data_IF_989161842493
#
_entry.id   IF_989161842493
#
_cell.length_a   1.000
_cell.length_b   1.000
_cell.length_c   1.000
_cell.angle_alpha   90.00
_cell.angle_beta   90.00
_cell.angle_gamma   90.00
#
_symmetry.space_group_name_H-M   'P 1'
#
loop_
_entity.id
_entity.type
_entity.pdbx_description
1 polymer ?
#
# COMPACT_ATOMS: atom_id res chain seq x y z
N UNK A 1 -26.93 13.29 19.62
CA UNK A 1 -26.38 12.71 18.45
C UNK A 1 -25.44 11.45 18.95
N UNK A 2 -25.73 10.00 18.61
CA UNK A 2 -24.40 8.83 19.07
C UNK A 2 -23.82 9.12 18.10
N UNK A 3 -22.49 9.56 18.03
CA UNK A 3 -21.57 9.55 16.91
C UNK A 3 -20.64 8.03 17.04
N UNK A 4 -21.79 7.09 15.86
CA UNK A 4 -20.53 5.83 15.81
C UNK A 4 -19.28 5.90 15.48
N UNK A 5 -18.15 5.49 16.63
CA UNK A 5 -17.01 5.58 16.37
C UNK A 5 -16.73 4.65 15.14
N UNK A 6 -15.77 5.99 14.42
CA UNK A 6 -14.80 5.30 13.71
C UNK A 6 -14.35 3.95 13.32
N UNK A 7 -14.23 3.42 12.33
CA UNK A 7 -13.74 1.96 12.53
C UNK A 7 -12.41 1.48 12.91
N UNK A 8 -12.08 0.81 13.67
CA UNK A 8 -10.41 0.38 13.52
C UNK A 8 -9.92 -1.09 13.49
N UNK A 9 -8.88 -0.62 12.88
CA UNK A 9 -7.90 -2.27 12.78
C UNK A 9 -6.76 -2.37 13.38
N UNK A 10 -6.54 -3.24 14.13
CA UNK A 10 -5.23 -3.39 14.84
C UNK A 10 -4.13 -3.73 13.91
N UNK A 11 -3.23 -3.21 13.28
CA UNK A 11 -2.01 -3.65 13.02
C UNK A 11 -0.56 -3.66 13.63
N UNK A 12 -0.11 -4.56 13.87
CA UNK A 12 1.79 -4.23 14.62
C UNK A 12 1.49 -3.95 16.23
N UNK A 13 -0.23 -4.00 16.70
CA UNK A 13 -0.17 -3.53 18.17
C UNK A 13 -0.43 -1.94 18.04
N UNK A 14 -0.34 -1.51 16.51
CA UNK A 14 -1.22 -0.04 16.46
C UNK A 14 -2.69 0.43 15.75
N UNK A 15 -3.51 0.74 16.76
CA UNK A 15 -4.86 1.50 16.21
C UNK A 15 -4.98 1.76 14.94
N UNK A 16 -5.60 1.57 13.55
CA UNK A 16 -5.76 2.17 12.36
C UNK A 16 -6.94 2.38 12.51
N UNK A 17 -7.02 4.06 11.92
CA UNK A 17 -8.33 4.12 12.12
C UNK A 17 -8.95 3.87 9.96
N UNK A 18 -10.19 2.98 10.07
CA UNK A 18 -10.35 3.10 8.74
C UNK A 18 -11.30 3.87 7.89
N UNK A 19 -11.38 4.71 7.07
CA UNK A 19 -11.50 5.42 6.12
C UNK A 19 -12.40 4.40 5.19
N UNK A 20 -11.98 3.75 4.16
CA UNK A 20 -12.61 2.41 3.57
C UNK A 20 -12.53 1.40 3.53
N UNK A 21 -12.87 0.15 3.01
CA UNK A 21 -12.80 -0.91 2.84
C UNK A 21 -13.51 -1.37 1.97
N UNK A 22 -13.18 -2.73 1.34
CA UNK A 22 -13.74 -4.36 0.48
C UNK A 22 -13.50 -5.01 0.57
N UNK A 23 -13.92 -5.80 0.51
CA UNK A 23 -13.31 -7.30 0.17
C UNK A 23 -14.03 -7.75 -0.81
N UNK A 24 -13.08 -8.90 -1.63
CA UNK A 24 -12.87 -9.16 -2.76
C UNK A 24 -12.81 -10.69 -2.77
N UNK A 25 -13.50 -11.58 -4.01
CA UNK A 25 -13.13 -12.68 -3.58
C UNK A 25 -11.62 -13.15 -3.74
N UNK A 26 -11.34 -14.84 -3.54
CA UNK A 26 -9.78 -14.66 -4.09
C UNK A 26 -9.26 -14.74 -5.01
N UNK A 27 -8.34 -13.83 -5.76
CA UNK A 27 -7.60 -13.79 -7.15
C UNK A 27 -7.32 -15.27 -7.90
N UNK A 28 -8.30 -15.27 -9.04
CA UNK A 28 -7.21 -16.77 -9.81
C UNK A 28 -6.04 -16.81 -9.86
N UNK A 29 -5.56 -18.29 -9.49
CA UNK A 29 -4.22 -18.76 -9.89
C UNK A 29 -4.06 -18.30 -11.06
N UNK A 30 -4.70 -19.32 -12.16
CA UNK A 30 -4.67 -19.64 -13.48
C UNK A 30 -4.98 -18.44 -14.47
N UNK A 31 -5.72 -17.43 -14.09
CA UNK A 31 -5.82 -16.41 -15.29
C UNK A 31 -5.61 -15.06 -14.05
N UNK A 32 -5.11 -14.33 -15.26
CA UNK A 32 -4.46 -12.95 -14.33
C UNK A 32 -5.82 -12.36 -13.95
N UNK A 33 -5.54 -11.66 -13.03
CA UNK A 33 -6.79 -10.56 -12.51
C UNK A 33 -7.09 -9.24 -11.92
N UNK A 34 -7.37 -8.30 -11.49
CA UNK A 34 -7.22 -7.20 -10.97
C UNK A 34 -8.43 -6.90 -10.36
N UNK A 35 -8.02 -6.43 -9.09
CA UNK A 35 -8.84 -5.84 -7.74
C UNK A 35 -8.80 -4.47 -8.24
N UNK A 36 -9.86 -3.46 -7.59
CA UNK A 36 -9.55 -2.15 -7.40
C UNK A 36 -10.59 -1.13 -6.55
N UNK A 37 -10.25 -1.14 -5.33
CA UNK A 37 -11.15 -0.01 -4.48
C UNK A 37 -11.83 0.83 -4.97
N UNK A 38 -13.32 0.60 -4.64
CA UNK A 38 -14.49 1.23 -5.40
C UNK A 38 -13.96 2.89 -4.25
N UNK A 39 -13.96 4.20 -5.39
CA UNK A 39 -14.37 5.35 -4.53
C UNK A 39 -13.49 6.61 -4.47
N UNK A 40 -13.37 7.13 -3.72
CA UNK A 40 -12.58 8.27 -3.89
C UNK A 40 -10.57 8.20 -3.98
N UNK A 41 -10.16 7.13 -3.39
CA UNK A 41 -9.18 6.89 -3.45
C UNK A 41 -8.48 5.39 -4.20
N UNK A 42 -7.77 5.80 -5.65
CA UNK A 42 -8.29 4.50 -6.54
C UNK A 42 -6.97 3.77 -5.88
N UNK A 43 -6.89 2.40 -5.12
CA UNK A 43 -6.14 1.18 -5.39
C UNK A 43 -6.07 0.41 -5.75
N UNK A 44 -5.09 -0.37 -6.76
CA UNK A 44 -4.81 -1.27 -7.91
C UNK A 44 -4.48 -2.33 -7.62
N UNK A 45 -4.58 -3.81 -7.73
CA UNK A 45 -3.71 -4.91 -7.54
C UNK A 45 -4.06 -5.65 -9.25
N UNK A 46 -2.91 -5.33 -9.44
CA UNK A 46 -2.76 -6.52 -10.49
C UNK A 46 -1.92 -8.24 -10.50
N UNK A 47 -2.84 -9.01 -10.20
CA UNK A 47 -2.51 -10.37 -9.89
C UNK A 47 -2.06 -11.06 -11.48
N UNK A 48 -0.66 -11.34 -11.67
CA UNK A 48 -0.38 -11.79 -12.92
C UNK A 48 -0.53 -13.71 -12.55
N UNK A 49 -0.89 -14.40 -13.42
CA UNK A 49 -1.18 -15.90 -13.66
C UNK A 49 0.06 -16.24 -12.85
N UNK A 50 -0.48 -17.26 -11.47
CA UNK A 50 0.18 -18.34 -10.82
C UNK A 50 0.69 -16.95 -9.77
N UNK A 51 0.20 -16.10 -9.49
CA UNK A 51 0.28 -15.22 -8.46
C UNK A 51 -0.22 -15.30 -7.53
N UNK A 52 -1.23 -15.69 -7.37
CA UNK A 52 -1.88 -16.72 -5.97
C UNK A 52 -2.00 -17.71 -6.10
N UNK A 53 -1.60 -18.07 -4.49
CA UNK A 53 -1.52 -19.82 -4.55
C UNK A 53 -2.80 -20.53 -4.84
N UNK A 54 -2.13 -21.65 -5.54
CA UNK A 54 -2.84 -22.38 -5.88
C UNK A 54 -3.71 -23.42 -4.89
N UNK A 55 -5.21 -23.22 -4.92
CA UNK A 55 -6.47 -23.54 -3.77
C UNK A 55 -6.27 -22.52 -2.32
N UNK A 56 -5.83 -21.71 -2.21
CA UNK A 56 -6.16 -20.32 -1.25
C UNK A 56 -7.54 -19.77 -1.42
N UNK A 57 -8.29 -20.34 -0.74
CA UNK A 57 -9.39 -19.37 -0.95
C UNK A 57 -9.99 -18.32 0.17
N UNK A 58 -9.09 -17.80 0.44
CA UNK A 58 -9.29 -16.58 1.48
C UNK A 58 -9.23 -15.44 1.00
N UNK A 59 -10.68 -14.48 0.95
CA UNK A 59 -10.64 -13.51 0.35
C UNK A 59 -9.89 -12.40 0.67
N UNK A 60 -9.55 -11.88 -0.42
CA UNK A 60 -8.59 -10.43 -0.46
C UNK A 60 -9.72 -9.56 0.41
N UNK A 61 -9.05 -8.40 1.26
CA UNK A 61 -9.68 -6.95 2.12
C UNK A 61 -8.66 -6.12 1.72
N UNK A 62 -9.25 -5.30 1.06
CA UNK A 62 -8.06 -3.93 1.08
C UNK A 62 -8.68 -2.77 1.73
N UNK A 63 -7.93 -2.53 2.83
CA UNK A 63 -8.56 -1.14 3.81
C UNK A 63 -7.33 -0.14 3.33
N UNK A 64 -8.08 1.14 2.99
CA UNK A 64 -7.68 2.63 3.04
C UNK A 64 -8.09 2.88 4.88
N UNK A 65 -6.60 3.42 5.23
CA UNK A 65 -6.28 3.72 6.44
C UNK A 65 -5.41 5.15 6.92
N UNK A 66 -6.26 5.54 8.14
CA UNK A 66 -5.80 6.84 8.51
C UNK A 66 -4.35 6.37 9.56
N UNK A 67 -3.03 6.77 9.89
CA UNK A 67 -2.63 6.87 10.66
C UNK A 67 -2.70 7.89 11.98
N UNK A 68 -2.27 6.71 13.50
CA UNK A 68 -2.88 7.76 14.33
C UNK A 68 -1.51 9.23 14.12
N UNK A 69 -1.69 10.42 13.93
CA UNK A 69 -0.93 11.53 14.11
C UNK A 69 0.32 11.03 15.46
N UNK A 70 1.64 11.38 14.51
CA UNK A 70 2.67 10.82 15.56
C UNK A 70 2.87 9.29 16.39
N UNK A 71 2.19 8.33 15.79
CA UNK A 71 2.57 7.26 16.01
C UNK A 71 3.69 6.48 15.65
N UNK A 72 4.01 5.27 15.82
CA UNK A 72 5.36 4.75 15.39
C UNK A 72 5.35 4.27 13.97
N UNK A 73 4.37 4.21 13.77
CA UNK A 73 4.60 3.86 12.17
C UNK A 73 4.78 4.69 11.07
N UNK A 74 4.06 6.35 11.36
CA UNK A 74 4.34 7.54 10.72
C UNK A 74 5.79 8.01 11.42
N UNK A 75 5.83 8.26 12.68
CA UNK A 75 7.03 8.39 12.95
C UNK A 75 8.36 7.86 12.58
N UNK A 76 8.32 6.56 11.86
CA UNK A 76 9.44 6.16 11.05
C UNK A 76 9.85 6.31 9.79
N UNK A 77 8.76 6.99 9.16
CA UNK A 77 9.34 7.48 7.46
C UNK A 77 9.63 8.97 8.20
N UNK A 78 9.42 9.71 9.06
CA UNK A 78 9.98 10.73 9.48
C UNK A 78 11.38 10.97 9.93
N UNK A 79 11.73 9.80 10.39
CA UNK A 79 13.29 9.86 11.11
C UNK A 79 14.00 9.41 9.96
N UNK A 80 13.03 8.70 9.13
CA UNK A 80 13.86 8.44 7.43
C UNK A 80 14.67 9.35 6.58
N UNK A 81 13.66 11.01 7.03
CA UNK A 81 13.66 11.64 5.84
C UNK A 81 12.57 11.76 5.48
N UNK A 82 11.69 10.35 5.39
CA UNK A 82 10.78 10.48 3.95
C UNK A 82 9.66 10.80 4.70
N UNK A 83 8.42 12.04 3.50
CA UNK A 83 7.40 12.36 3.70
C UNK A 83 6.25 11.35 3.08
N UNK A 84 5.11 11.46 3.93
CA UNK A 84 3.79 10.84 3.63
C UNK A 84 3.42 11.15 2.47
N UNK A 85 3.26 11.02 1.25
CA UNK A 85 2.63 11.57 -0.11
C UNK A 85 1.24 10.95 -0.25
N UNK A 86 0.71 9.46 0.14
CA UNK A 86 -0.61 9.41 -0.33
C UNK A 86 -1.49 8.72 1.30
N UNK A 87 -2.41 8.41 1.03
CA UNK A 87 -3.37 7.58 1.70
C UNK A 87 -2.50 5.96 2.05
N UNK A 88 -2.46 5.57 3.67
CA UNK A 88 -1.87 4.09 3.47
C UNK A 88 -2.93 3.33 3.55
N UNK A 89 -2.80 1.95 2.91
CA UNK A 89 -3.27 1.23 2.17
C UNK A 89 -2.64 -0.65 3.11
N UNK A 90 -3.85 -0.67 3.66
CA UNK A 90 -3.88 -2.30 4.03
C UNK A 90 -4.47 -3.34 3.09
N UNK A 91 -3.26 -4.21 2.95
CA UNK A 91 -3.81 -5.69 2.27
C UNK A 91 -3.83 -6.97 3.24
N UNK A 92 -4.86 -7.38 3.30
CA UNK A 92 -4.96 -9.01 3.78
C UNK A 92 -5.43 -9.84 2.54
N UNK A 93 -5.42 -10.93 3.77
CA UNK A 93 -5.00 -11.77 4.43
C UNK A 93 -3.55 -11.48 4.73
N UNK A 94 -2.29 -11.39 5.66
CA UNK A 94 -1.64 -11.59 5.84
C UNK A 94 -0.78 -13.44 5.91
N UNK A 95 0.83 -13.14 5.69
CA UNK A 95 1.05 -14.99 5.55
C UNK A 95 1.08 -15.08 4.44
N UNK A 96 0.18 -14.54 3.13
CA UNK A 96 0.30 -15.18 1.61
C UNK A 96 1.74 -14.56 1.51
N UNK A 97 2.07 -15.56 0.83
CA UNK A 97 3.62 -15.72 -0.14
C UNK A 97 3.02 -15.85 -1.52
N UNK A 98 2.94 -14.77 -2.77
CA UNK A 98 2.79 -14.90 -3.96
C UNK A 98 3.78 -15.84 -5.07
N UNK A 99 3.51 -16.33 -6.00
CA UNK A 99 4.05 -17.52 -6.54
C UNK A 99 4.72 -16.20 -7.84
N UNK A 100 4.28 -14.87 -7.20
CA UNK A 100 4.89 -14.20 -8.72
C UNK A 100 4.69 -12.50 -8.50
N UNK A 101 5.44 -11.63 -8.41
CA UNK A 101 5.40 -10.51 -8.14
C UNK A 101 3.80 -9.89 -8.65
N UNK A 102 2.93 -9.22 -7.45
CA UNK A 102 1.64 -8.45 -7.53
C UNK A 102 2.09 -7.25 -7.84
N UNK A 103 1.56 -6.68 -8.74
CA UNK A 103 1.38 -5.21 -9.01
C UNK A 103 0.43 -4.07 -8.15
N UNK A 104 1.51 -3.01 -7.27
CA UNK A 104 0.45 -2.69 -6.42
C UNK A 104 0.21 -1.28 -7.06
N UNK A 105 -0.72 -0.50 -7.00
CA UNK A 105 -1.02 0.91 -7.37
C UNK A 105 -1.65 1.25 -6.26
N UNK A 106 -0.72 2.25 -5.36
CA UNK A 106 -1.40 2.89 -3.93
C UNK A 106 -1.03 4.54 -4.48
N UNK A 107 -2.39 5.47 -4.11
CA UNK A 107 -2.31 6.35 -4.65
C UNK A 107 -1.37 7.56 -4.03
N UNK A 108 -1.21 8.62 -4.63
CA UNK A 108 -0.72 9.88 -3.61
C UNK A 108 -0.87 11.29 -3.77
N UNK A 109 -0.97 12.25 -3.50
CA UNK A 109 -1.36 13.86 -3.49
C UNK A 109 -0.95 14.06 -4.39
N UNK A 110 -1.81 14.55 -5.03
CA UNK A 110 -1.65 15.28 -6.69
C UNK A 110 -1.07 16.88 -6.63
N UNK A 111 -1.77 16.88 -5.89
CA UNK A 111 -2.15 18.24 -5.15
C UNK A 111 -0.73 18.97 -4.16
N UNK A 112 0.00 17.76 -4.13
CA UNK A 112 1.10 18.22 -2.93
C UNK A 112 2.16 18.41 -4.00
N UNK A 113 3.35 19.51 -3.57
CA UNK A 113 4.99 19.82 -3.74
C UNK A 113 5.37 19.20 -2.69
N UNK A 114 6.12 18.42 -3.85
CA UNK A 114 7.23 17.19 -3.65
C UNK A 114 8.61 17.85 -3.52
N UNK A 115 8.55 19.03 -3.89
CA UNK A 115 10.05 19.50 -4.64
C UNK A 115 10.85 18.78 -5.11
N UNK A 116 12.39 18.35 -4.88
CA UNK A 116 13.19 17.46 -5.60
C UNK A 116 13.09 15.90 -5.38
N UNK A 117 12.27 16.05 -4.24
CA UNK A 117 12.04 14.52 -3.85
C UNK A 117 11.20 13.47 -4.80
N UNK A 118 11.65 12.38 -4.27
CA UNK A 118 11.42 11.03 -5.44
C UNK A 118 10.18 10.12 -4.60
N UNK A 119 9.20 9.91 -5.61
CA UNK A 119 7.74 9.23 -4.88
C UNK A 119 7.89 8.25 -5.81
N UNK A 120 7.99 7.01 -4.54
CA UNK A 120 7.72 5.54 -4.34
C UNK A 120 6.94 4.99 -3.31
N UNK A 121 6.40 3.87 -3.75
CA UNK A 121 5.97 2.76 -2.84
C UNK A 121 6.56 1.98 -2.05
N UNK A 122 6.05 1.97 -0.59
CA UNK A 122 7.07 1.42 1.37
C UNK A 122 5.90 0.88 1.02
N UNK A 123 6.87 -0.36 1.61
CA UNK A 123 6.01 -1.69 2.50
C UNK A 123 6.01 -1.57 3.81
N UNK A 124 5.79 -1.45 4.85
CA UNK A 124 5.93 -1.17 6.58
C UNK A 124 6.05 -3.06 6.84
N UNK A 125 7.62 -2.53 7.06
CA UNK A 125 7.84 -4.39 7.77
C UNK A 125 7.50 -3.91 9.47
N UNK A 126 6.61 -4.85 9.74
CA UNK A 126 6.42 -4.69 11.64
C UNK A 126 7.17 -5.64 12.15
N UNK A 127 8.08 -6.03 11.73
CA UNK A 127 9.13 -7.08 12.30
C UNK A 127 10.71 -6.47 12.69
N UNK A 128 10.97 -5.25 11.91
CA UNK A 128 11.66 -4.22 11.94
C UNK A 128 11.07 -2.80 12.48
N UNK A 129 10.14 -2.41 11.93
CA UNK A 129 9.47 -1.37 12.55
C UNK A 129 9.29 0.05 11.31
N UNK A 130 9.88 -0.33 10.15
CA UNK A 130 10.66 0.63 9.08
C UNK A 130 9.85 0.05 7.99
N UNK A 131 10.03 1.16 7.21
CA UNK A 131 9.44 1.59 5.73
C UNK A 131 10.61 0.95 4.36
N UNK A 132 10.37 -0.37 3.72
CA UNK A 132 11.19 -0.33 2.93
C UNK A 132 10.52 -0.01 1.59
N UNK A 133 11.27 0.55 0.47
CA UNK A 133 11.26 0.59 -0.30
C UNK A 133 11.20 -0.79 -1.41
N UNK A 134 9.75 -0.50 -2.43
CA UNK A 134 9.61 -1.66 -3.63
C UNK A 134 9.97 -1.60 -4.49
N UNK A 135 10.30 -2.28 -5.05
CA UNK A 135 10.80 -2.22 -6.26
C UNK A 135 9.85 -1.46 -7.84
N UNK A 136 10.03 -1.04 -8.63
CA UNK A 136 9.17 -0.64 -9.21
C UNK A 136 8.74 -1.50 -10.55
N UNK A 137 7.24 -1.51 -10.72
CA UNK A 137 7.01 -2.53 -11.16
C UNK A 137 7.55 -2.74 -13.34
N UNK A 138 7.66 -3.72 -13.39
CA UNK A 138 8.22 -3.77 -14.99
C UNK A 138 7.57 -3.46 -15.79
N UNK A 139 8.38 -2.31 -16.91
CA UNK A 139 7.68 -1.81 -17.76
C UNK A 139 6.84 -0.16 -17.16
N UNK A 140 7.42 0.32 -15.96
CA UNK A 140 6.60 0.98 -15.23
C UNK A 140 7.62 2.30 -15.00
N UNK A 141 7.35 3.10 -15.09
CA UNK A 141 8.15 4.19 -15.10
C UNK A 141 8.20 4.55 -13.08
N UNK A 142 6.93 3.75 -12.12
CA UNK A 142 6.59 3.61 -10.94
C UNK A 142 5.47 4.97 -10.56
N UNK A 143 5.21 5.91 -11.41
CA UNK A 143 4.31 6.80 -11.41
C UNK A 143 3.24 6.96 -12.55
N UNK A 144 2.06 6.76 -11.85
CA UNK A 144 1.09 6.81 -13.04
C UNK A 144 0.52 7.97 -12.63
N UNK A 145 0.67 9.74 -13.30
CA UNK A 145 0.21 10.89 -13.00
C UNK A 145 -1.47 11.35 -13.74
N UNK A 146 -1.80 10.39 -14.58
CA UNK A 146 -2.92 10.34 -15.03
C UNK A 146 -4.14 9.39 -14.06
N UNK A 147 -3.51 8.73 -12.96
CA UNK A 147 -4.33 8.06 -12.22
C UNK A 147 -4.07 8.70 -10.94
N UNK A 148 -2.88 9.35 -10.56
CA UNK A 148 -2.42 9.82 -9.10
C UNK A 148 -2.13 8.89 -8.58
N UNK A 149 -1.52 7.82 -9.15
CA UNK A 149 -1.14 6.36 -8.29
C UNK A 149 0.54 6.43 -8.52
N UNK A 150 1.35 5.72 -7.45
CA UNK A 150 2.25 5.50 -7.88
C UNK A 150 2.62 3.79 -7.82
N UNK A 151 3.48 2.93 -8.56
CA UNK A 151 3.32 1.98 -8.72
C UNK A 151 4.78 0.98 -8.80
N UNK A 152 4.67 -0.49 -7.96
CA UNK A 152 5.35 -0.85 -7.55
C UNK A 152 4.91 -2.68 -7.90
N UNK A 153 5.92 -3.89 -7.94
CA UNK A 153 5.61 -4.77 -7.32
C UNK A 153 5.80 -5.23 -5.63
N UNK A 154 5.00 -5.98 -5.25
CA UNK A 154 5.06 -7.01 -4.12
C UNK A 154 4.99 -8.62 -4.28
N UNK A 155 5.28 -9.01 -3.68
CA UNK A 155 5.59 -10.80 -3.07
C UNK A 155 4.35 -10.96 -1.71
N UNK A 156 3.99 -10.08 -1.10
CA UNK A 156 3.45 -10.47 0.22
C UNK A 156 2.27 -9.19 0.46
N UNK A 157 1.46 -9.61 1.00
CA UNK A 157 0.31 -8.32 1.31
C UNK A 157 1.16 -8.03 3.00
N UNK A 158 0.61 -6.83 3.25
CA UNK A 158 1.08 -5.89 4.45
C UNK A 158 0.72 -4.60 4.23
N UNK A 159 0.74 -3.81 5.04
CA UNK A 159 0.56 -1.80 4.85
C UNK A 159 1.62 -1.07 3.78
N UNK A 160 1.24 -0.37 2.93
CA UNK A 160 1.60 0.14 2.13
C UNK A 160 1.51 1.84 2.15
N UNK A 161 2.43 1.86 1.23
CA UNK A 161 2.10 3.97 1.63
C UNK A 161 2.98 4.56 0.14
N UNK A 162 2.64 5.65 -0.40
CA UNK A 162 3.30 5.72 -1.16
C UNK A 162 4.02 7.24 -0.78
N UNK A 163 5.32 7.24 -0.52
CA UNK A 163 6.48 8.21 -0.08
C UNK A 163 7.13 9.12 -0.67
N UNK A 164 7.12 10.15 -0.54
CA UNK A 164 8.35 11.13 -1.19
C UNK A 164 9.43 11.30 -0.17
N UNK A 165 10.74 9.95 -0.74
CA UNK A 165 12.33 9.92 -0.26
C UNK A 165 13.06 11.59 -0.89
N UNK A 166 13.92 11.91 0.04
CA UNK A 166 14.90 12.57 -0.57
C UNK A 166 15.66 12.22 -1.73
N UNK A 167 16.52 13.22 -2.45
CA UNK A 167 17.20 12.18 -3.41
C UNK A 167 18.47 12.04 -2.64
N UNK A 168 19.33 10.81 -3.33
CA UNK A 168 20.54 10.35 -2.94
C UNK A 168 21.50 11.77 -2.77
N UNK A 169 22.27 11.48 -1.39
CA UNK A 169 22.82 11.95 -0.92
C UNK A 169 24.53 11.92 -2.33
N UNK A 170 24.58 12.74 -2.66
CA UNK A 170 26.32 12.08 -3.47
C UNK A 170 27.01 12.45 -2.12
N UNK A 171 27.96 11.11 -2.52
CA UNK A 171 28.58 10.79 -1.57
C UNK A 171 29.71 10.97 -2.56
#
# INVERSE_FOLDING_TARGET
PTTTPAPTISYSGVELLVESQETFAAPSSTVASSVSLSGSTPVTLDFPVGAWPAGDTRPLKVSVVNLPSGGAIEASSRSEGRRMAGKVVLFEPSGIAFGAPVRVKVPYNTSADYGTMSLRVFRYDSATARWELKPIAAGSTGIDSATGQAIAETSSFSLYASLAMPPPTAR
#
